data_IF_406156418368
#
_entry.id   IF_406156418368
#
_cell.length_a   1.000
_cell.length_b   1.000
_cell.length_c   1.000
_cell.angle_alpha   90.00
_cell.angle_beta   90.00
_cell.angle_gamma   90.00
#
_symmetry.space_group_name_H-M   'P 1'
#
loop_
_entity.id
_entity.type
_entity.pdbx_description
1 polymer ?
#
# COMPACT_ATOMS: atom_id res chain seq x y z
N UNK A 1 1.25 12.01 -11.44
CA UNK A 1 1.67 10.85 -10.49
C UNK A 1 2.91 11.14 -9.46
N UNK A 2 3.83 11.61 -9.83
CA UNK A 2 4.84 11.66 -8.82
C UNK A 2 4.39 13.16 -8.13
N UNK A 3 3.85 13.92 -7.84
CA UNK A 3 3.18 15.09 -6.81
C UNK A 3 2.52 14.04 -5.89
N UNK A 4 1.72 13.53 -6.44
CA UNK A 4 0.91 12.39 -5.49
C UNK A 4 1.84 11.40 -4.76
N UNK A 5 3.00 10.36 -5.34
CA UNK A 5 3.68 9.42 -4.84
C UNK A 5 4.52 10.57 -3.51
N UNK A 6 4.84 11.98 -3.89
CA UNK A 6 5.71 12.54 -2.73
C UNK A 6 4.75 12.97 -1.83
N UNK A 7 3.39 13.46 -1.95
CA UNK A 7 2.53 13.78 -0.88
C UNK A 7 2.01 12.34 -0.09
N UNK A 8 2.04 11.08 -0.38
CA UNK A 8 1.97 9.88 0.29
C UNK A 8 3.25 9.46 1.07
N UNK A 9 4.21 9.76 0.03
CA UNK A 9 5.63 9.60 1.41
C UNK A 9 5.66 10.37 2.30
N UNK A 10 5.45 11.69 2.02
CA UNK A 10 5.39 12.61 2.97
C UNK A 10 3.98 12.20 4.68
N UNK A 11 3.47 11.89 4.01
CA UNK A 11 2.18 11.12 4.86
C UNK A 11 2.40 10.07 5.60
N UNK A 12 2.85 9.31 4.70
CA UNK A 12 2.99 7.79 6.00
C UNK A 12 4.65 7.56 5.99
N UNK A 13 5.99 8.35 5.32
CA UNK A 13 6.80 7.68 5.81
C UNK A 13 7.04 9.48 6.68
N UNK A 14 6.98 10.09 7.35
CA UNK A 14 7.21 11.42 7.50
C UNK A 14 8.63 11.71 8.16
N UNK A 15 9.58 12.12 8.13
CA UNK A 15 10.47 12.48 8.78
C UNK A 15 10.80 12.79 10.50
N UNK A 16 10.86 11.55 11.05
CA UNK A 16 10.89 11.08 12.40
C UNK A 16 11.18 12.29 13.50
N UNK A 17 12.61 13.17 12.53
CA UNK A 17 13.09 13.91 13.23
C UNK A 17 12.68 15.29 13.52
N UNK A 18 11.53 15.58 12.81
CA UNK A 18 10.89 16.78 12.56
C UNK A 18 9.32 16.87 13.23
N UNK A 19 9.00 15.48 14.09
CA UNK A 19 7.99 15.23 15.10
C UNK A 19 6.58 15.63 13.61
N UNK A 20 6.90 14.99 12.69
CA UNK A 20 5.46 15.04 11.50
C UNK A 20 4.56 13.73 11.95
N UNK A 21 3.80 13.83 12.41
CA UNK A 21 2.55 12.97 12.09
C UNK A 21 2.48 11.91 11.07
N UNK A 22 2.21 10.93 11.41
CA UNK A 22 1.59 9.60 10.17
C UNK A 22 -0.15 10.78 9.69
N UNK A 23 -0.24 10.75 8.34
CA UNK A 23 -1.24 11.65 7.85
C UNK A 23 -2.06 10.52 6.96
N UNK A 24 -2.22 9.65 7.65
CA UNK A 24 -2.88 8.86 7.23
C UNK A 24 -4.51 8.38 5.76
N UNK A 25 -4.99 9.77 6.81
CA UNK A 25 -6.43 10.13 6.29
C UNK A 25 -6.36 10.76 4.94
N UNK A 26 -4.83 12.00 5.02
CA UNK A 26 -4.54 12.54 3.96
C UNK A 26 -3.86 12.12 2.85
N UNK A 27 -3.05 10.90 3.18
CA UNK A 27 -2.89 9.98 1.82
C UNK A 27 -4.08 9.19 1.28
N UNK A 28 -4.73 8.87 1.94
CA UNK A 28 -6.26 8.09 1.67
C UNK A 28 -6.82 9.03 0.51
N UNK A 29 -6.82 10.11 1.01
CA UNK A 29 -7.64 11.22 0.28
C UNK A 29 -6.75 11.41 -1.38
N UNK A 30 -5.59 11.84 -1.26
CA UNK A 30 -4.73 11.61 -2.46
C UNK A 30 -5.02 10.70 -3.41
N UNK A 31 -4.95 9.65 -2.49
CA UNK A 31 -5.48 8.55 -3.60
C UNK A 31 -7.00 8.33 -4.24
N UNK A 32 -7.67 8.74 -3.43
CA UNK A 32 -9.24 9.05 -4.26
C UNK A 32 -9.30 9.87 -4.92
N UNK A 33 -8.48 11.07 -4.91
CA UNK A 33 -8.92 12.47 -5.20
C UNK A 33 -7.99 12.14 -6.92
N UNK A 34 -6.91 11.13 -6.74
CA UNK A 34 -5.84 10.63 -8.28
C UNK A 34 -6.78 9.89 -8.89
N UNK A 35 -7.29 8.72 -8.31
CA UNK A 35 -8.31 7.63 -8.68
C UNK A 35 -9.53 8.23 -9.63
N UNK A 36 -10.28 9.76 -9.14
CA UNK A 36 -11.40 10.16 -9.82
C UNK A 36 -10.76 11.15 -10.69
N UNK A 37 -9.32 11.77 -10.59
CA UNK A 37 -8.98 12.71 -11.92
C UNK A 37 -8.51 11.73 -13.23
N UNK A 38 -7.88 10.96 -12.60
CA UNK A 38 -7.22 9.53 -13.52
C UNK A 38 -7.91 8.72 -14.13
N UNK A 39 -8.26 8.56 -15.66
CA UNK A 39 -8.88 7.51 -15.74
C UNK A 39 -7.77 6.20 -16.52
N UNK A 40 -7.11 5.89 -15.71
CA UNK A 40 -5.90 4.66 -16.04
C UNK A 40 -6.05 4.17 -14.54
N UNK A 41 -5.94 2.56 -15.09
CA UNK A 41 -6.23 1.69 -14.01
C UNK A 41 -4.89 1.42 -13.31
N UNK A 42 -3.90 1.18 -14.38
CA UNK A 42 -2.43 0.78 -13.85
C UNK A 42 -2.07 1.65 -13.15
N UNK A 43 -1.91 3.00 -13.55
CA UNK A 43 -1.65 3.99 -12.58
C UNK A 43 -2.65 4.41 -11.07
N UNK A 44 -3.87 3.58 -11.11
CA UNK A 44 -4.69 3.32 -9.81
C UNK A 44 -3.43 2.35 -9.43
N UNK A 45 -3.29 1.08 -9.79
CA UNK A 45 -2.53 0.17 -9.53
C UNK A 45 -1.29 0.46 -8.27
N UNK A 46 -0.56 1.56 -9.22
CA UNK A 46 0.50 1.52 -8.94
C UNK A 46 0.65 3.02 -7.47
N UNK A 47 -0.44 3.85 -7.50
CA UNK A 47 -0.45 4.21 -6.41
C UNK A 47 -0.57 4.08 -5.11
N UNK A 48 -1.74 2.91 -5.27
CA UNK A 48 -2.54 2.53 -3.98
C UNK A 48 -1.45 1.25 -3.51
N UNK A 49 -0.67 0.43 -4.56
CA UNK A 49 0.73 -0.08 -3.87
C UNK A 49 1.57 0.45 -3.35
N UNK A 50 1.97 2.06 -4.19
CA UNK A 50 3.05 2.38 -3.71
C UNK A 50 2.50 3.34 -1.96
N UNK A 51 1.51 3.38 -1.82
CA UNK A 51 0.76 3.76 -0.54
C UNK A 51 1.26 2.74 0.53
N UNK A 52 0.81 1.62 0.33
CA UNK A 52 0.72 0.22 1.10
C UNK A 52 2.81 0.24 1.54
N UNK A 53 3.23 -0.15 0.39
CA UNK A 53 4.65 0.45 0.67
C UNK A 53 5.33 1.36 1.66
N UNK A 54 5.16 2.56 1.45
CA UNK A 54 5.47 3.54 2.31
C UNK A 54 4.72 2.86 3.74
N UNK A 55 3.61 2.90 3.69
CA UNK A 55 3.00 2.22 5.19
C UNK A 55 3.37 0.93 5.77
N UNK A 56 4.36 0.27 4.97
CA UNK A 56 5.14 -1.12 5.82
C UNK A 56 6.31 -0.90 5.78
N UNK A 57 6.90 0.08 4.95
CA UNK A 57 8.08 0.42 5.29
C UNK A 57 8.76 1.44 6.48
N UNK A 58 7.51 2.16 6.89
CA UNK A 58 7.62 2.89 8.06
C UNK A 58 7.47 2.22 8.85
N UNK A 59 6.73 0.88 9.20
CA UNK A 59 6.56 0.31 10.40
C UNK A 59 8.10 -1.08 10.16
N UNK A 60 8.49 -1.20 9.29
CA UNK A 60 10.05 -1.85 9.76
C UNK A 60 10.63 -1.37 9.79
N UNK A 61 10.84 -0.20 9.77
CA UNK A 61 12.06 0.91 9.90
C UNK A 61 12.00 1.50 11.96
N UNK A 62 10.42 1.65 11.81
CA UNK A 62 10.38 2.97 13.14
C UNK A 62 9.54 2.08 13.98
N UNK A 63 9.01 0.55 13.83
CA UNK A 63 8.54 0.17 14.58
C UNK A 63 7.19 -0.04 14.67
N UNK A 64 6.36 -0.73 15.18
CA UNK A 64 4.62 -1.05 15.94
C UNK A 64 3.82 0.69 15.78
N UNK A 65 2.89 0.76 14.95
CA UNK A 65 1.75 2.10 15.36
C UNK A 65 0.79 2.01 15.90
N UNK A 66 -0.21 1.57 15.04
CA UNK A 66 -1.58 1.32 16.18
C UNK A 66 -2.35 0.48 14.87
N UNK A 67 -3.64 -0.44 15.50
CA UNK A 67 -4.64 -1.05 14.78
C UNK A 67 -5.36 -0.09 13.54
N UNK A 68 -5.19 1.23 13.73
CA UNK A 68 -6.39 1.97 13.14
C UNK A 68 -5.00 2.21 11.55
N UNK A 69 -3.73 2.36 11.91
CA UNK A 69 -3.17 2.37 10.69
C UNK A 69 -3.04 0.66 10.43
N UNK A 70 -3.07 -0.13 10.69
CA UNK A 70 -2.85 -1.54 9.61
C UNK A 70 -4.40 -1.57 9.50
N UNK A 71 -5.16 -1.29 9.80
CA UNK A 71 -6.49 -1.65 9.36
C UNK A 71 -6.68 -0.45 7.66
N UNK A 72 -6.06 0.58 7.71
CA UNK A 72 -6.11 1.66 6.73
C UNK A 72 -4.94 0.98 5.50
N UNK A 73 -4.10 0.22 6.03
CA UNK A 73 -2.98 -0.66 4.80
C UNK A 73 -3.72 -1.23 4.80
N UNK A 74 -4.46 -2.36 4.93
CA UNK A 74 -5.23 -3.64 4.33
C UNK A 74 -6.18 -3.43 3.70
N UNK A 75 -6.72 -2.24 4.06
CA UNK A 75 -8.10 -1.61 2.85
C UNK A 75 -7.53 -1.22 1.44
N UNK A 76 -6.11 -0.96 1.59
CA UNK A 76 -5.38 0.10 0.43
C UNK A 76 -5.05 -0.93 -0.23
N UNK A 77 -4.73 -2.57 0.28
CA UNK A 77 -3.56 -3.34 -0.17
C UNK A 77 -4.56 -4.00 -0.70
N UNK A 78 -6.42 -4.54 -0.69
CA UNK A 78 -7.09 -4.79 -1.20
C UNK A 78 -7.48 -4.15 -1.97
N UNK A 79 -8.03 -3.15 -2.41
CA UNK A 79 -8.11 -1.78 -3.34
C UNK A 79 -6.23 -1.87 -4.56
N UNK A 80 -5.82 -2.51 -4.18
CA UNK A 80 -4.81 -2.30 -5.14
C UNK A 80 -4.59 -3.59 -5.79
N UNK A 81 -5.03 -4.56 -5.48
CA UNK A 81 -5.12 -6.30 -5.58
C UNK A 81 -6.23 -6.10 -6.66
N UNK A 82 -7.21 -5.52 -6.31
CA UNK A 82 -8.75 -5.48 -7.05
C UNK A 82 -7.98 -4.63 -8.43
N UNK A 83 -7.43 -3.58 -8.22
CA UNK A 83 -6.77 -2.68 -9.34
C UNK A 83 -5.86 -3.47 -10.38
N UNK A 84 -5.15 -4.52 -9.33
CA UNK A 84 -3.68 -5.56 -9.95
C UNK A 84 -4.46 -6.11 -11.19
N UNK A 85 -5.60 -7.13 -10.26
CA UNK A 85 -6.07 -8.14 -11.10
C UNK A 85 -7.15 -7.68 -11.91
N UNK A 86 -7.64 -6.58 -12.26
CA UNK A 86 -7.96 -5.88 -13.79
C UNK A 86 -7.15 -5.43 -14.71
N UNK A 87 -5.83 -5.62 -14.44
CA UNK A 87 -5.10 -5.10 -15.50
C UNK A 87 -4.90 -6.90 -16.18
N UNK A 88 -4.04 -6.16 -17.80
CA UNK A 88 -3.84 -7.40 -18.70
C UNK A 88 -3.19 -8.13 -17.94
N UNK A 89 -3.05 -9.31 -18.04
CA UNK A 89 -1.79 -10.33 -17.42
C UNK A 89 -0.17 -10.14 -17.34
N UNK A 90 0.33 -9.48 -18.37
CA UNK A 90 1.46 -8.97 -18.93
C UNK A 90 1.97 -8.03 -17.81
N UNK A 91 0.97 -7.26 -17.46
CA UNK A 91 1.29 -6.16 -16.57
C UNK A 91 0.86 -6.32 -15.03
N UNK A 92 0.78 -7.54 -15.12
CA UNK A 92 0.69 -7.72 -12.97
C UNK A 92 1.62 -7.98 -12.58
N UNK A 93 2.74 -9.06 -13.51
CA UNK A 93 3.70 -9.57 -12.59
C UNK A 93 4.76 -8.50 -12.41
N UNK A 94 4.84 -7.24 -12.59
CA UNK A 94 5.62 -6.47 -11.39
C UNK A 94 5.20 -5.83 -10.11
N UNK A 95 3.44 -5.67 -10.41
CA UNK A 95 2.70 -5.34 -8.95
C UNK A 95 3.06 -6.64 -8.39
N UNK A 96 3.06 -7.94 -8.59
CA UNK A 96 3.20 -9.07 -7.86
C UNK A 96 4.29 -9.41 -7.12
N UNK A 97 5.17 -9.16 -7.47
CA UNK A 97 7.27 -9.10 -6.95
C UNK A 97 6.82 -7.98 -6.12
N UNK A 98 6.36 -6.89 -6.39
CA UNK A 98 6.79 -5.62 -5.12
C UNK A 98 5.43 -6.03 -4.36
N UNK A 99 4.61 -6.42 -4.11
CA UNK A 99 3.25 -6.83 -3.24
C UNK A 99 3.69 -8.02 -2.33
N UNK A 100 4.63 -9.13 -2.94
CA UNK A 100 5.32 -10.03 -2.15
C UNK A 100 6.11 -9.74 -1.31
N UNK A 101 7.45 -8.83 -1.52
CA UNK A 101 8.28 -8.20 -0.98
C UNK A 101 7.16 -7.36 0.04
N UNK A 102 6.21 -7.07 -0.05
CA UNK A 102 5.41 -5.92 0.74
C UNK A 102 5.00 -7.16 2.21
N UNK A 103 4.50 -8.17 1.99
CA UNK A 103 4.08 -9.51 2.54
C UNK A 103 5.63 -9.94 3.12
N UNK A 104 6.25 -10.22 2.83
CA UNK A 104 7.28 -11.11 3.57
C UNK A 104 7.96 -10.13 4.44
N UNK A 105 8.09 -8.44 4.16
CA UNK A 105 8.59 -8.25 5.07
C UNK A 105 7.65 -7.00 6.20
N UNK A 106 6.57 -7.83 6.03
CA UNK A 106 5.37 -7.71 7.33
C UNK A 106 5.54 -8.84 8.20
N UNK A 107 6.29 -9.81 7.71
CA UNK A 107 6.22 -11.15 8.85
C UNK A 107 6.67 -10.30 9.94
N UNK A 108 6.09 -10.52 11.27
CA UNK A 108 6.41 -10.32 12.70
C UNK A 108 5.49 -8.64 12.95
N UNK A 109 4.74 -8.42 12.17
CA UNK A 109 4.01 -7.19 12.25
C UNK A 109 3.15 -7.78 12.77
N UNK A 110 2.70 -6.86 14.12
CA UNK A 110 1.27 -7.27 15.06
C UNK A 110 -0.11 -7.35 14.16
N UNK A 111 -0.87 -7.52 15.07
CA UNK A 111 -2.50 -7.20 14.59
C UNK A 111 -2.89 -7.78 13.41
N UNK A 112 -2.38 -9.05 13.36
CA UNK A 112 -3.16 -9.54 11.95
C UNK A 112 -2.41 -8.91 10.76
N UNK A 113 -1.87 -8.02 10.52
CA UNK A 113 -1.37 -7.12 9.48
C UNK A 113 -0.74 -8.34 8.71
N UNK A 114 0.13 -9.22 8.62
CA UNK A 114 1.11 -9.68 8.07
C UNK A 114 0.14 -10.84 7.63
N UNK A 115 -0.89 -11.61 8.52
CA UNK A 115 -1.91 -12.62 8.17
C UNK A 115 -3.09 -11.77 6.95
N UNK A 116 -3.69 -10.87 7.13
CA UNK A 116 -4.42 -10.06 6.42
C UNK A 116 -3.53 -10.26 5.14
N UNK A 117 -2.33 -9.70 4.76
CA UNK A 117 -1.92 -9.07 3.97
C UNK A 117 -1.69 -10.64 2.57
N UNK A 118 -1.42 -11.26 3.52
CA UNK A 118 -0.73 -12.93 3.11
C UNK A 118 -2.26 -13.69 2.26
N UNK A 119 -3.43 -13.75 2.91
CA UNK A 119 -4.45 -14.00 2.78
C UNK A 119 -5.21 -13.19 1.22
N UNK A 120 -4.45 -12.14 0.95
CA UNK A 120 -5.02 -10.79 0.09
C UNK A 120 -4.35 -11.29 -1.49
N UNK A 121 -2.82 -11.64 -0.58
CA UNK A 121 -1.95 -11.73 -1.89
C UNK A 121 -2.64 -13.64 -2.79
N UNK A 122 -2.59 -14.22 -1.36
CA UNK A 122 -2.92 -15.75 -1.98
C UNK A 122 -4.16 -16.01 -2.88
N UNK A 123 -5.46 -14.95 -2.33
CA UNK A 123 -7.18 -15.15 -2.67
C UNK A 123 -6.63 -14.39 -4.29
N UNK A 124 -5.90 -13.28 -4.77
CA UNK A 124 -5.40 -12.52 -5.86
C UNK A 124 -4.75 -13.45 -6.75
N UNK A 125 -3.89 -14.07 -6.15
CA UNK A 125 -2.54 -14.80 -7.17
C UNK A 125 -2.48 -16.24 -6.95
N UNK A 126 -3.83 -17.12 -7.00
CA UNK A 126 -3.54 -18.24 -6.48
C UNK A 126 -2.21 -19.56 -7.43
N UNK A 127 -1.04 -19.56 -6.73
CA UNK A 127 -0.59 -20.70 -7.74
C UNK A 127 -0.89 -21.60 -8.64
N UNK A 128 -0.91 -21.25 -9.74
CA UNK A 128 -1.12 -22.50 -10.56
C UNK A 128 -0.42 -24.04 -10.62
#
# INVERSE_FOLDING_TARGET
>A
MEECKAIVTECLYPDVQRDRPLQVAKAKKVVADFCKAVADPAAHAELMLFFLEQGNAFTVEYGDIDAGFYSALVAMARRAVEAIVSLPVVLQEPFRERLAEVVRSSSGIGWGYHDDLTDIAAAAFPEH
#
